data_IF_153536805168
#
_entry.id   IF_153536805168
#
_cell.length_a   1.000
_cell.length_b   1.000
_cell.length_c   1.000
_cell.angle_alpha   90.00
_cell.angle_beta   90.00
_cell.angle_gamma   90.00
#
_symmetry.space_group_name_H-M   'P 1'
#
loop_
_entity.id
_entity.type
_entity.pdbx_description
1 polymer ?
#
# COMPACT_ATOMS: atom_id res chain seq x y z
N UNK A 1 -5.24 4.13 1.01
CA UNK A 1 -4.24 2.81 0.58
C UNK A 1 -3.45 2.99 2.30
N UNK A 2 -2.96 1.88 3.27
CA UNK A 2 -1.95 1.99 3.81
C UNK A 2 -1.15 0.20 3.70
N UNK A 3 -0.27 0.58 3.44
CA UNK A 3 0.57 -0.53 3.46
C UNK A 3 0.10 -1.74 2.21
N UNK A 4 -0.37 -1.28 1.40
CA UNK A 4 -1.76 -2.34 0.51
C UNK A 4 -0.73 -3.04 -0.40
N UNK A 5 -1.36 -4.36 0.05
CA UNK A 5 -1.00 -5.59 -0.93
C UNK A 5 -1.67 -5.42 -2.23
N UNK A 6 -0.53 -5.28 -3.51
CA UNK A 6 -1.03 -5.02 -4.64
C UNK A 6 -0.76 -6.16 -5.73
N UNK A 7 0.65 -6.43 -5.16
CA UNK A 7 1.15 -7.44 -6.44
C UNK A 7 1.20 -9.16 -6.31
N UNK A 8 -0.30 -10.03 -6.98
CA UNK A 8 0.20 -11.46 -6.19
C UNK A 8 1.52 -12.05 -6.80
N UNK A 9 1.91 -11.54 -7.85
CA UNK A 9 3.09 -12.06 -8.19
C UNK A 9 4.64 -12.10 -7.32
N UNK A 10 4.51 -11.27 -6.71
CA UNK A 10 5.87 -11.14 -5.76
C UNK A 10 7.13 -10.77 -5.92
N UNK A 11 7.06 -10.03 -7.37
CA UNK A 11 8.48 -10.28 -7.78
C UNK A 11 9.48 -8.60 -7.40
N UNK A 12 8.78 -8.25 -6.67
CA UNK A 12 9.53 -7.15 -6.33
C UNK A 12 10.76 -6.96 -5.47
N UNK A 13 11.91 -6.35 -5.72
CA UNK A 13 12.50 -6.56 -4.62
C UNK A 13 12.34 -6.18 -3.18
N UNK A 14 11.82 -5.45 -2.33
CA UNK A 14 11.22 -5.18 -1.52
C UNK A 14 10.46 -6.37 -0.76
N UNK A 15 9.52 -7.31 -1.89
CA UNK A 15 9.03 -8.68 -1.77
C UNK A 15 9.47 -9.80 -1.83
N UNK A 16 10.87 -9.58 -1.92
CA UNK A 16 11.70 -10.79 -1.40
C UNK A 16 12.69 -10.70 -0.95
N UNK A 17 12.92 -9.73 -0.02
CA UNK A 17 14.16 -9.20 1.07
C UNK A 17 13.31 -10.52 2.31
N UNK A 18 13.88 -11.50 3.16
CA UNK A 18 14.10 -11.84 4.00
C UNK A 18 13.99 -10.53 5.11
N UNK A 19 12.60 -9.68 5.30
CA UNK A 19 12.87 -8.88 6.84
C UNK A 19 12.00 -9.85 7.62
N UNK A 20 12.94 -10.15 8.52
CA UNK A 20 11.95 -10.29 10.01
C UNK A 20 11.53 -9.57 11.03
N UNK A 21 11.44 -8.29 10.31
CA UNK A 21 11.02 -7.39 11.20
C UNK A 21 9.50 -6.53 10.73
N UNK A 22 8.65 -6.77 11.63
CA UNK A 22 7.43 -6.34 11.23
C UNK A 22 6.19 -7.50 12.07
N UNK A 23 4.99 -7.46 11.78
CA UNK A 23 4.03 -8.35 11.87
C UNK A 23 3.68 -9.31 10.90
N UNK A 24 4.35 -8.61 9.22
CA UNK A 24 4.30 -8.99 7.92
C UNK A 24 5.45 -9.79 7.39
N UNK A 25 5.77 -10.85 6.48
CA UNK A 25 6.92 -10.99 5.91
C UNK A 25 6.67 -11.96 4.67
N UNK A 26 6.98 -11.99 3.62
CA UNK A 26 7.33 -12.75 2.25
C UNK A 26 6.46 -14.12 2.45
N UNK A 27 7.09 -15.33 3.93
CA UNK A 27 5.96 -16.11 4.17
C UNK A 27 4.55 -16.14 4.21
N UNK A 28 4.05 -15.47 4.92
CA UNK A 28 2.11 -14.45 5.59
C UNK A 28 2.08 -14.26 4.34
N UNK A 29 3.18 -13.39 3.50
CA UNK A 29 1.96 -12.85 2.18
C UNK A 29 2.20 -13.82 0.74
N UNK A 30 2.57 -14.78 0.61
CA UNK A 30 2.38 -15.83 0.00
C UNK A 30 1.19 -16.67 0.36
N UNK A 31 1.16 -17.19 1.54
CA UNK A 31 0.11 -18.09 2.20
C UNK A 31 -1.07 -16.84 2.16
N UNK A 32 -1.31 -15.85 2.39
CA UNK A 32 -2.39 -14.70 2.10
C UNK A 32 -2.71 -14.23 0.43
N UNK A 33 -1.92 -14.34 -0.32
CA UNK A 33 -1.94 -14.68 -1.82
C UNK A 33 -3.06 -15.81 -1.75
N UNK A 34 -2.05 -17.09 -1.95
CA UNK A 34 -2.81 -18.10 -2.23
C UNK A 34 -4.23 -18.43 -1.40
N UNK A 35 -4.79 -18.55 -0.08
CA UNK A 35 -5.65 -18.03 0.34
C UNK A 35 -6.67 -17.04 -0.28
N UNK A 36 -6.46 -16.12 -0.84
CA UNK A 36 -7.54 -14.81 -1.46
C UNK A 36 -7.81 -15.22 -2.78
N UNK A 37 -6.68 -15.61 -3.40
CA UNK A 37 -7.14 -16.51 -4.63
C UNK A 37 -7.32 -17.25 -4.80
N UNK A 38 -7.80 -18.16 -3.74
CA UNK A 38 -8.10 -20.09 -4.30
C UNK A 38 -9.19 -20.49 -4.57
N UNK A 39 -10.34 -19.09 -4.52
CA UNK A 39 -11.66 -19.78 -5.13
C UNK A 39 -11.71 -19.24 -6.73
N UNK A 40 -10.88 -18.42 -7.30
CA UNK A 40 -10.75 -17.81 -8.58
C UNK A 40 -10.06 -19.04 -9.75
N UNK A 41 -11.23 -19.19 -10.77
CA UNK A 41 -10.98 -19.73 -11.69
C UNK A 41 -10.15 -18.77 -13.01
N UNK A 42 -9.19 -19.12 -13.54
CA UNK A 42 -8.38 -18.33 -14.74
C UNK A 42 -7.71 -17.26 -14.05
N UNK A 43 -7.67 -16.18 -15.49
CA UNK A 43 -7.46 -15.16 -15.06
C UNK A 43 -7.20 -14.66 -13.95
N UNK A 44 -5.99 -13.88 -12.84
CA UNK A 44 -6.67 -12.80 -12.15
C UNK A 44 -7.03 -11.47 -12.27
N UNK A 45 -7.91 -11.05 -11.83
CA UNK A 45 -8.83 -9.86 -12.47
C UNK A 45 -8.21 -8.61 -11.54
N UNK A 46 -8.17 -7.71 -12.05
CA UNK A 46 -7.61 -6.65 -11.63
C UNK A 46 -7.59 -5.84 -10.38
N UNK A 47 -9.28 -6.08 -10.16
CA UNK A 47 -9.77 -5.90 -8.81
C UNK A 47 -9.28 -6.70 -7.69
N UNK A 48 -8.61 -8.08 -8.02
CA UNK A 48 -7.98 -8.70 -7.00
C UNK A 48 -6.55 -8.39 -6.59
N UNK A 49 -5.85 -8.05 -7.96
CA UNK A 49 -4.51 -7.72 -8.11
C UNK A 49 -4.17 -6.30 -8.55
N UNK A 50 -4.48 -5.23 -8.38
CA UNK A 50 -4.65 -4.02 -8.84
C UNK A 50 -3.26 -3.51 -9.14
N UNK A 51 -2.20 -4.31 -9.28
CA UNK A 51 -0.71 -4.16 -9.91
C UNK A 51 -0.84 -4.80 -11.26
N UNK A 52 -2.12 -5.64 -11.50
CA UNK A 52 -2.05 -6.23 -12.83
C UNK A 52 -2.76 -4.98 -14.05
N UNK A 53 -3.37 -3.75 -13.20
CA UNK A 53 -4.26 -2.83 -13.87
C UNK A 53 -3.22 -2.01 -15.00
N UNK A 54 -2.97 -2.14 -16.34
CA UNK A 54 -2.58 -1.25 -17.19
C UNK A 54 -2.57 0.19 -17.25
N UNK A 55 -4.28 0.26 -17.50
CA UNK A 55 -4.69 1.51 -17.55
C UNK A 55 -5.28 1.79 -16.40
N UNK A 56 -5.07 2.77 -15.19
CA UNK A 56 -5.60 3.33 -14.17
C UNK A 56 -6.29 4.35 -14.74
N UNK A 57 -5.82 5.16 -15.45
CA UNK A 57 -6.42 6.21 -15.67
C UNK A 57 -8.70 6.21 -15.67
N UNK A 58 -9.23 7.52 -14.83
CA UNK A 58 -10.62 7.57 -14.00
C UNK A 58 -10.45 6.54 -12.93
N UNK A 59 -9.99 6.69 -12.26
CA UNK A 59 -9.80 5.91 -11.33
C UNK A 59 -10.36 7.22 -9.79
N UNK A 60 -10.52 7.31 -8.77
CA UNK A 60 -10.62 8.21 -7.89
C UNK A 60 -9.31 8.67 -7.30
N UNK A 61 -9.36 10.07 -6.72
CA UNK A 61 -7.64 10.33 -6.18
C UNK A 61 -7.55 9.17 -5.28
N UNK A 62 -5.92 9.38 -4.95
CA UNK A 62 -5.35 8.03 -3.95
C UNK A 62 -4.54 8.63 -3.04
N UNK A 63 -4.53 8.27 -2.24
CA UNK A 63 -4.12 8.46 -0.68
C UNK A 63 -2.98 6.84 -0.13
N UNK A 64 -1.72 7.07 -0.67
CA UNK A 64 -0.88 5.99 -0.51
C UNK A 64 0.05 5.81 0.71
N UNK A 65 0.27 5.30 1.94
CA UNK A 65 1.38 5.15 2.29
C UNK A 65 1.87 3.96 2.81
N UNK A 66 2.98 3.77 2.57
CA UNK A 66 3.92 2.27 3.28
C UNK A 66 5.29 3.11 4.01
N UNK A 67 5.52 1.99 5.06
CA UNK A 67 6.94 1.58 5.39
C UNK A 67 8.71 1.68 4.46
N UNK A 68 9.44 2.17 4.93
CA UNK A 68 11.06 2.07 3.85
C UNK A 68 10.96 0.07 4.20
N UNK A 69 10.64 -0.20 5.26
CA UNK A 69 11.16 -2.26 5.21
C UNK A 69 9.95 -2.65 5.41
N UNK A 70 9.13 -1.69 4.78
CA UNK A 70 7.83 -3.22 4.15
C UNK A 70 7.83 -3.67 2.88
N UNK A 71 7.70 -4.80 2.97
CA UNK A 71 8.01 -5.96 1.45
C UNK A 71 6.80 -5.14 0.36
N UNK A 72 5.34 -4.16 0.76
CA UNK A 72 5.14 -3.96 -0.15
C UNK A 72 5.07 -2.27 -0.67
N UNK A 73 6.60 -2.04 -0.05
CA UNK A 73 7.82 -0.64 -0.27
C UNK A 73 7.07 -0.69 -2.21
N UNK A 74 7.60 -1.49 -2.98
CA UNK A 74 8.30 -1.71 -4.52
C UNK A 74 7.01 -1.49 -4.90
N UNK A 75 5.99 -2.76 -4.62
CA UNK A 75 4.70 -2.28 -5.30
C UNK A 75 4.32 -1.38 -5.22
N UNK A 76 3.88 -0.59 -4.13
CA UNK A 76 3.33 0.86 -3.89
C UNK A 76 3.64 1.69 -4.80
N UNK A 77 5.23 1.99 -4.69
CA UNK A 77 5.88 2.73 -5.66
C UNK A 77 5.33 2.57 -6.82
N UNK A 78 5.35 1.76 -7.32
CA UNK A 78 5.55 0.87 -8.93
C UNK A 78 3.50 1.48 -8.87
N UNK A 79 2.82 1.28 -8.24
CA UNK A 79 1.73 1.55 -8.16
C UNK A 79 1.35 3.12 -8.56
N UNK A 80 1.75 4.00 -7.65
CA UNK A 80 1.82 5.48 -7.54
C UNK A 80 2.33 5.84 -9.12
N UNK A 81 3.45 5.55 -9.87
CA UNK A 81 3.96 6.09 -10.46
C UNK A 81 3.12 6.11 -11.90
N UNK A 82 2.10 4.67 -11.72
CA UNK A 82 1.16 4.40 -13.15
C UNK A 82 0.03 5.28 -12.53
N UNK A 83 -0.50 5.50 -11.46
CA UNK A 83 -1.64 6.20 -10.90
C UNK A 83 -1.12 7.51 -11.77
N UNK A 84 -0.31 8.50 -10.71
CA UNK A 84 0.54 9.94 -11.37
C UNK A 84 0.36 9.75 -13.42
N UNK A 85 1.20 9.01 -13.90
CA UNK A 85 1.15 8.34 -15.04
C UNK A 85 -0.08 8.93 -15.76
N UNK A 86 -1.31 7.99 -15.19
CA UNK A 86 -2.85 7.95 -15.87
C UNK A 86 -3.98 9.24 -15.41
N UNK A 87 -2.88 10.03 -14.76
CA UNK A 87 -3.59 11.30 -14.14
C UNK A 87 -4.54 11.62 -13.06
N UNK A 88 -4.17 10.38 -12.86
CA UNK A 88 -4.83 10.42 -11.29
C UNK A 88 -4.23 10.89 -10.18
N UNK A 89 -5.21 12.48 -9.48
CA UNK A 89 -4.28 12.41 -8.44
C UNK A 89 -4.08 12.00 -6.81
N UNK A 90 -2.60 11.94 -6.98
CA UNK A 90 -2.10 10.70 -6.11
C UNK A 90 -1.33 11.66 -4.83
N UNK A 91 -1.75 10.89 -3.88
CA UNK A 91 -0.68 11.58 -2.04
C UNK A 91 0.30 10.36 -1.63
N UNK A 92 1.32 10.65 -1.88
CA UNK A 92 2.11 9.08 -1.72
C UNK A 92 3.42 9.55 -0.50
N UNK A 93 3.46 8.80 0.63
CA UNK A 93 4.17 8.78 1.60
C UNK A 93 4.94 7.65 2.14
N UNK A 94 5.85 7.82 1.92
CA UNK A 94 7.01 6.54 2.32
C UNK A 94 7.87 7.24 3.58
N UNK A 95 7.54 6.23 4.38
CA UNK A 95 8.10 6.57 5.76
C UNK A 95 9.54 6.20 6.66
N UNK A 96 10.73 6.30 6.14
CA UNK A 96 11.94 6.08 6.45
C UNK A 96 12.03 5.27 8.03
N UNK A 97 12.72 3.73 7.73
CA UNK A 97 12.92 2.67 8.68
C UNK A 97 11.45 2.35 9.44
N UNK A 98 10.42 2.68 9.17
CA UNK A 98 9.32 2.08 9.24
C UNK A 98 8.83 0.73 8.69
N UNK A 99 8.46 -0.58 9.21
CA UNK A 99 8.52 -1.76 8.76
C UNK A 99 6.78 -1.71 8.71
N UNK A 100 6.05 -2.71 8.34
CA UNK A 100 4.82 -3.19 7.81
C UNK A 100 3.89 -2.90 9.57
N UNK A 101 3.07 -2.16 9.15
CA UNK A 101 2.04 -1.85 10.49
C UNK A 101 2.68 -0.97 11.52
N UNK A 102 3.41 0.07 11.50
CA UNK A 102 4.27 0.41 12.69
C UNK A 102 3.75 1.32 13.31
N UNK A 103 2.49 1.68 12.84
CA UNK A 103 1.51 2.91 13.33
C UNK A 103 0.69 1.75 14.16
N UNK A 104 0.55 0.68 14.14
CA UNK A 104 -0.31 -0.25 14.85
C UNK A 104 0.84 -0.75 16.20
N UNK A 105 2.27 -0.72 15.88
CA UNK A 105 3.43 -0.99 16.81
C UNK A 105 3.40 -0.44 18.15
N UNK A 106 3.52 0.81 17.45
CA UNK A 106 3.65 2.17 18.38
C UNK A 106 2.97 3.70 17.90
N UNK A 107 1.93 3.44 18.14
CA UNK A 107 0.81 4.62 17.96
C UNK A 107 1.53 5.82 18.41
N UNK A 108 2.20 5.59 19.87
CA UNK A 108 2.65 7.26 20.04
C UNK A 108 4.19 7.88 19.63
N UNK A 109 4.73 7.35 18.38
CA UNK A 109 5.80 7.19 17.97
C UNK A 109 5.53 8.49 17.30
N UNK A 110 6.43 9.57 16.88
CA UNK A 110 6.40 10.19 16.07
C UNK A 110 6.16 10.25 14.28
N UNK A 111 6.70 9.01 14.23
CA UNK A 111 6.07 8.65 12.75
C UNK A 111 4.90 8.36 12.39
N UNK A 112 4.49 7.40 13.67
CA UNK A 112 3.03 7.03 13.40
C UNK A 112 1.85 8.20 13.69
N UNK A 113 2.49 9.39 14.45
CA UNK A 113 1.49 10.20 14.48
C UNK A 113 1.52 11.25 13.22
N UNK A 114 2.57 10.86 12.65
CA UNK A 114 2.42 12.03 11.26
C UNK A 114 1.93 10.89 10.27
N UNK A 115 2.09 9.56 10.14
CA UNK A 115 1.21 9.01 9.05
C UNK A 115 -0.47 9.63 9.82
N UNK A 116 -0.81 9.42 10.50
CA UNK A 116 -2.45 9.80 11.23
C UNK A 116 -2.71 11.20 11.03
N UNK A 117 -1.81 11.88 11.08
CA UNK A 117 -2.02 13.65 10.70
C UNK A 117 -2.57 13.84 8.89
N UNK A 118 -1.22 12.68 8.50
CA UNK A 118 -1.48 13.08 6.95
C UNK A 118 -2.95 12.55 6.26
N UNK A 119 -2.85 11.50 6.44
CA UNK A 119 -4.48 10.46 6.14
C UNK A 119 -5.80 11.21 6.52
N UNK A 120 -5.30 11.75 7.95
CA UNK A 120 -6.62 12.84 8.47
C UNK A 120 -6.76 13.63 7.73
N UNK A 121 -5.86 14.38 7.00
CA UNK A 121 -5.58 15.70 6.63
C UNK A 121 -6.04 15.69 5.19
N UNK A 122 -5.59 13.98 4.35
CA UNK A 122 -5.71 14.24 3.00
C UNK A 122 -7.77 13.76 3.00
N UNK A 123 -8.19 13.06 4.36
CA UNK A 123 -9.38 12.91 4.10
C UNK A 123 -10.50 14.10 4.22
N UNK A 124 -10.02 14.93 5.33
CA UNK A 124 -10.31 16.23 5.55
C UNK A 124 -10.81 16.74 4.26
N UNK A 125 -9.81 17.07 3.18
CA UNK A 125 -9.74 17.90 1.93
C UNK A 125 -10.39 17.02 0.95
N UNK A 126 -10.27 15.55 0.98
CA UNK A 126 -11.51 15.04 0.10
C UNK A 126 -13.00 15.20 -0.05
N UNK A 127 -13.35 14.66 1.37
CA UNK A 127 -14.59 15.17 1.82
C UNK A 127 -15.07 16.50 2.25
N UNK A 128 -14.57 17.60 2.01
CA UNK A 128 -15.13 18.77 2.87
C UNK A 128 -15.03 18.63 4.07
N UNK A 129 -14.46 17.75 5.19
CA UNK A 129 -14.90 17.92 6.28
C UNK A 129 -14.18 19.52 7.15
N UNK A 130 -14.93 20.25 7.92
CA UNK A 130 -14.61 21.03 9.11
C UNK A 130 -13.39 20.47 9.93
N UNK A 131 -11.95 20.88 10.18
CA UNK A 131 -11.25 20.98 11.32
C UNK A 131 -11.87 20.99 12.57
N UNK A 132 -12.23 19.92 13.36
CA UNK A 132 -12.68 20.08 14.45
C UNK A 132 -12.12 20.80 15.51
#
# INVERSE_FOLDING_TARGET
>A
LMAPMLDDRQQTPSSQEDQYMGVWNRHANALAWKAYLSTLEGDIPVYAAPARCQNPAGLPSAFIAVGELDLFRDEALAYVQRLVAAGVPTEFHLYPGACHGFEGLNPEASISMSLDASWIAYMTRQFGLARA
#
